data_IF_405045066197
#
_entry.id   IF_405045066197
#
_cell.length_a   1.000
_cell.length_b   1.000
_cell.length_c   1.000
_cell.angle_alpha   90.00
_cell.angle_beta   90.00
_cell.angle_gamma   90.00
#
_symmetry.space_group_name_H-M   'P 1'
#
loop_
_entity.id
_entity.type
_entity.pdbx_description
1 polymer ?
#
# COMPACT_ATOMS: atom_id res chain seq x y z
N UNK A 1 -2.27 -24.94 -9.37
CA UNK A 1 -0.83 -23.94 -8.60
C UNK A 1 -1.98 -22.69 -8.34
N UNK A 2 -1.80 -21.78 -7.54
CA UNK A 2 -2.55 -20.58 -7.26
C UNK A 2 -1.37 -19.55 -7.94
N UNK A 3 -2.14 -18.74 -9.42
CA UNK A 3 -0.96 -17.63 -9.29
C UNK A 3 -1.25 -16.41 -8.94
N UNK A 4 -0.26 -16.31 -7.61
CA UNK A 4 -0.18 -15.31 -6.87
C UNK A 4 0.17 -13.77 -7.45
N UNK A 5 1.12 -14.21 -8.46
CA UNK A 5 1.59 -12.81 -8.99
C UNK A 5 0.51 -11.89 -9.59
N UNK A 6 -0.72 -12.66 -10.52
CA UNK A 6 -1.43 -12.24 -11.45
C UNK A 6 -2.75 -11.45 -9.50
N UNK A 7 -2.79 -11.88 -9.37
CA UNK A 7 -3.48 -11.44 -7.87
C UNK A 7 -2.69 -10.31 -6.96
N UNK A 8 -1.84 -9.35 -7.36
CA UNK A 8 -1.03 -9.17 -6.26
C UNK A 8 -1.09 -7.95 -6.80
N UNK A 9 -1.50 -7.26 -7.91
CA UNK A 9 -1.83 -6.15 -8.78
C UNK A 9 -2.78 -5.58 -8.38
N UNK A 10 -4.01 -6.44 -8.32
CA UNK A 10 -5.60 -6.06 -8.21
C UNK A 10 -5.49 -5.70 -6.79
N UNK A 11 -4.82 -6.60 -6.13
CA UNK A 11 -4.31 -6.94 -4.98
C UNK A 11 -3.96 -5.40 -4.04
N UNK A 12 -2.75 -4.93 -4.43
CA UNK A 12 -2.26 -3.62 -4.52
C UNK A 12 -3.22 -2.43 -4.42
N UNK A 13 -3.59 -2.17 -5.71
CA UNK A 13 -4.83 -1.39 -6.40
C UNK A 13 -5.88 -1.51 -4.95
N UNK A 14 -6.68 -2.95 -4.60
CA UNK A 14 -7.71 -2.06 -3.63
C UNK A 14 -6.91 -1.77 -2.56
N UNK A 15 -5.67 -1.73 -2.11
CA UNK A 15 -5.69 -1.79 -0.94
C UNK A 15 -4.98 -0.46 -0.82
N UNK A 16 -4.87 0.31 -1.73
CA UNK A 16 -4.32 1.53 -2.01
C UNK A 16 -2.76 1.56 -2.18
N UNK A 17 -1.81 1.18 -2.39
CA UNK A 17 -0.36 0.43 -2.63
C UNK A 17 -0.13 0.27 -4.17
N UNK A 18 0.97 0.67 -4.12
CA UNK A 18 1.92 1.10 -5.81
C UNK A 18 2.12 -0.42 -6.29
N UNK A 19 2.74 -0.87 -7.62
CA UNK A 19 3.05 -1.95 -7.98
C UNK A 19 3.82 -2.61 -7.41
N UNK A 20 5.15 -1.83 -6.49
CA UNK A 20 6.00 -2.43 -5.79
C UNK A 20 5.91 -2.89 -4.51
N UNK A 21 4.52 -2.48 -4.23
CA UNK A 21 4.09 -3.50 -2.50
C UNK A 21 4.20 -1.92 -2.01
N UNK A 22 4.10 -0.65 -2.10
CA UNK A 22 4.63 0.59 -0.98
C UNK A 22 2.99 0.90 -0.91
N UNK A 23 2.55 1.28 0.58
CA UNK A 23 1.04 2.32 0.76
C UNK A 23 1.41 3.50 -0.04
N UNK A 24 0.69 3.83 -0.82
CA UNK A 24 0.87 5.54 -1.36
C UNK A 24 0.33 6.14 0.18
N UNK A 25 1.02 7.23 0.13
CA UNK A 25 0.87 8.79 1.20
C UNK A 25 -0.76 8.50 1.64
N UNK A 26 -1.64 8.78 0.20
CA UNK A 26 -3.14 8.82 0.80
C UNK A 26 -3.40 7.62 1.62
N UNK A 27 -3.42 6.57 1.48
CA UNK A 27 -3.58 5.26 2.32
C UNK A 27 -2.53 5.71 3.78
N UNK A 28 -1.85 5.67 4.02
CA UNK A 28 -0.84 5.67 5.21
C UNK A 28 -1.81 7.42 5.79
N UNK A 29 -2.23 8.10 5.45
CA UNK A 29 -2.70 9.43 6.12
C UNK A 29 -4.36 9.21 6.48
N UNK A 30 -4.92 8.72 5.55
CA UNK A 30 -6.16 7.97 6.11
C UNK A 30 -6.42 7.30 6.98
N UNK A 31 -5.55 6.18 7.07
CA UNK A 31 -4.87 5.45 8.56
C UNK A 31 -4.38 5.81 9.80
N UNK A 32 -3.66 7.14 9.58
CA UNK A 32 -2.84 7.65 10.27
C UNK A 32 -2.14 6.94 11.11
N UNK A 33 -1.31 6.37 9.90
CA UNK A 33 -0.21 5.97 9.85
C UNK A 33 0.89 6.79 9.82
N UNK A 34 0.90 7.98 9.66
CA UNK A 34 2.33 8.93 9.40
C UNK A 34 3.48 8.91 10.35
N UNK A 35 2.87 8.52 11.48
CA UNK A 35 4.09 8.35 12.29
C UNK A 35 5.42 7.10 12.26
N UNK A 36 5.02 6.10 11.50
CA UNK A 36 5.51 5.24 11.34
C UNK A 36 6.66 5.52 9.85
N UNK A 37 5.82 6.35 9.01
CA UNK A 37 7.07 6.88 8.03
C UNK A 37 8.05 8.07 8.25
N UNK A 38 7.70 8.39 9.65
CA UNK A 38 8.48 9.70 9.99
C UNK A 38 8.14 10.98 9.26
N UNK A 39 6.94 11.04 8.92
CA UNK A 39 6.26 12.39 7.97
C UNK A 39 6.06 13.46 9.17
N UNK A 40 6.20 12.99 10.57
CA UNK A 40 5.71 14.06 11.41
C UNK A 40 7.33 14.57 12.14
N UNK A 41 7.18 16.00 11.84
CA UNK A 41 8.75 16.56 11.83
C UNK A 41 8.54 16.81 13.59
#
# INVERSE_FOLDING_TARGET
VVELDEMLDEYYVLRGWSENGVPKLETVRRLNLDAILNLES
#
